data_IF_545027247977
#
_entry.id   IF_545027247977
#
_cell.length_a   1.000
_cell.length_b   1.000
_cell.length_c   1.000
_cell.angle_alpha   90.00
_cell.angle_beta   90.00
_cell.angle_gamma   90.00
#
_symmetry.space_group_name_H-M   'P 1'
#
loop_
_entity.id
_entity.type
_entity.pdbx_description
1 polymer ?
#
# COMPACT_ATOMS: atom_id res chain seq x y z
N UNK A 1 13.50 -3.45 17.00
CA UNK A 1 12.49 -2.77 16.11
C UNK A 1 12.58 -2.91 14.99
N UNK A 2 11.77 -3.85 14.50
CA UNK A 2 12.04 -4.87 13.12
C UNK A 2 11.59 -3.70 11.92
N UNK A 3 12.12 -3.75 10.84
CA UNK A 3 12.13 -3.04 9.53
C UNK A 3 10.94 -4.17 8.89
N UNK A 4 10.06 -3.39 7.93
CA UNK A 4 9.25 -3.93 7.53
C UNK A 4 9.03 -3.51 5.64
N UNK A 5 9.11 -4.91 4.86
CA UNK A 5 8.57 -4.33 3.54
C UNK A 5 7.45 -4.81 2.85
N UNK A 6 6.62 -3.92 2.72
CA UNK A 6 5.25 -4.33 2.05
C UNK A 6 5.59 -3.95 0.48
N UNK A 7 4.72 -4.91 0.08
CA UNK A 7 5.21 -5.11 -1.78
C UNK A 7 3.51 -5.01 -2.30
N UNK A 8 3.34 -3.97 -3.35
CA UNK A 8 2.04 -3.89 -4.21
C UNK A 8 1.97 -4.93 -5.14
N UNK A 9 0.88 -5.58 -5.29
CA UNK A 9 0.61 -6.42 -6.26
C UNK A 9 -0.73 -6.57 -6.92
N UNK A 10 -0.45 -6.44 -7.82
CA UNK A 10 -1.99 -6.42 -8.97
C UNK A 10 -2.14 -7.84 -9.83
N UNK A 11 -2.16 -9.03 -9.46
CA UNK A 11 -2.01 -10.14 -9.29
C UNK A 11 -1.23 -11.16 -8.91
N UNK A 12 -1.98 -12.66 -8.83
CA UNK A 12 -1.53 -13.91 -8.24
C UNK A 12 -0.21 -13.76 -8.43
N UNK A 13 0.56 -13.51 -9.39
CA UNK A 13 1.90 -14.09 -9.85
C UNK A 13 2.64 -12.95 -9.33
N UNK A 14 2.48 -11.64 -9.53
CA UNK A 14 3.41 -10.83 -8.82
C UNK A 14 3.01 -10.76 -7.19
N UNK A 15 2.21 -11.23 -6.29
CA UNK A 15 1.77 -11.55 -4.96
C UNK A 15 3.18 -12.77 -4.49
N UNK A 16 2.89 -13.74 -5.65
CA UNK A 16 3.97 -15.27 -5.34
C UNK A 16 5.58 -14.61 -5.37
N UNK A 17 5.34 -13.97 -6.86
CA UNK A 17 6.93 -13.51 -6.81
C UNK A 17 7.86 -12.70 -5.36
N UNK A 18 6.41 -11.71 -4.89
CA UNK A 18 6.83 -10.83 -3.48
C UNK A 18 7.51 -11.55 -2.52
N UNK A 19 6.04 -12.34 -2.30
CA UNK A 19 6.75 -13.53 -1.06
C UNK A 19 7.93 -14.04 -1.40
N UNK A 20 8.45 -14.56 -2.76
CA UNK A 20 9.44 -15.34 -2.91
C UNK A 20 10.58 -14.74 -3.10
N UNK A 21 10.98 -13.41 -3.35
CA UNK A 21 11.44 -12.08 -2.47
C UNK A 21 12.04 -11.66 -1.09
N UNK A 22 11.05 -12.18 -0.22
CA UNK A 22 10.96 -11.58 0.98
C UNK A 22 10.08 -10.74 1.17
N UNK A 23 9.27 -10.19 0.35
CA UNK A 23 8.13 -9.34 1.27
C UNK A 23 7.77 -9.58 3.10
N UNK A 24 7.70 -8.87 3.63
CA UNK A 24 7.23 -8.80 4.98
C UNK A 24 5.18 -9.13 4.93
N UNK A 25 4.92 -8.27 4.12
CA UNK A 25 3.42 -8.07 3.69
C UNK A 25 2.99 -7.80 2.04
N UNK A 26 2.20 -7.95 1.92
CA UNK A 26 1.00 -7.79 0.77
C UNK A 26 -0.09 -6.35 0.55
N UNK A 27 0.49 -5.46 0.24
CA UNK A 27 -0.62 -5.06 -0.62
C UNK A 27 -1.27 -5.38 -2.11
N UNK A 28 -2.69 -6.24 -1.68
CA UNK A 28 -3.03 -6.32 -3.15
C UNK A 28 -4.33 -5.46 -3.76
N UNK A 29 -3.72 -5.32 -5.24
CA UNK A 29 -4.69 -4.21 -5.96
C UNK A 29 -4.92 -4.60 -7.45
N UNK A 30 -5.58 -3.91 -7.85
CA UNK A 30 -5.91 -4.44 -9.29
C UNK A 30 -5.27 -2.59 -10.26
N UNK A 31 -5.07 -2.97 -11.58
CA UNK A 31 -5.04 -2.04 -12.05
C UNK A 31 -3.64 -0.75 -11.78
N UNK A 32 -2.93 -1.35 -11.57
CA UNK A 32 -1.66 -0.62 -10.86
C UNK A 32 -1.25 0.65 -11.64
N UNK A 33 -0.98 0.29 -13.08
CA UNK A 33 -0.78 1.60 -13.82
C UNK A 33 -1.81 2.85 -13.25
N UNK A 34 -2.93 2.66 -13.22
CA UNK A 34 -3.67 4.02 -12.99
C UNK A 34 -3.51 4.18 -11.53
N UNK A 35 -2.32 3.57 -10.67
CA UNK A 35 -2.30 4.08 -9.61
C UNK A 35 -3.23 2.97 -8.26
N UNK A 36 -3.42 1.69 -8.79
CA UNK A 36 -4.62 1.00 -7.97
C UNK A 36 -6.02 0.76 -7.92
N UNK A 37 -6.46 0.20 -7.51
CA UNK A 37 -7.96 0.06 -7.76
C UNK A 37 -8.13 -1.27 -6.86
N UNK A 38 -9.79 -1.39 -6.03
CA UNK A 38 -10.37 -2.65 -5.22
C UNK A 38 -9.59 -3.75 -6.24
N UNK A 39 -9.34 -4.90 -5.91
CA UNK A 39 -9.13 -6.40 -7.10
C UNK A 39 -10.91 -6.77 -6.79
N UNK A 40 -11.06 -7.75 -7.33
CA UNK A 40 -11.94 -8.95 -7.37
C UNK A 40 -11.22 -9.70 -5.91
N UNK A 41 -12.57 -9.88 -5.42
CA UNK A 41 -12.50 -11.10 -4.42
C UNK A 41 -12.27 -12.55 -4.96
N UNK A 42 -12.40 -13.00 -6.06
CA UNK A 42 -11.83 -13.93 -6.50
C UNK A 42 -10.33 -14.04 -6.75
N UNK A 43 -9.47 -13.02 -6.94
CA UNK A 43 -8.19 -12.55 -6.99
C UNK A 43 -7.76 -12.99 -5.63
N UNK A 44 -8.26 -11.99 -4.75
CA UNK A 44 -7.67 -12.33 -3.08
C UNK A 44 -7.71 -13.30 -2.71
N UNK A 45 -8.81 -14.47 -3.03
CA UNK A 45 -8.77 -15.92 -2.47
C UNK A 45 -7.83 -16.68 -3.06
N UNK A 46 -7.48 -16.05 -4.66
CA UNK A 46 -6.17 -17.17 -5.41
C UNK A 46 -4.87 -16.74 -4.48
N UNK A 47 -4.97 -15.35 -4.30
CA UNK A 47 -3.66 -14.80 -3.61
C UNK A 47 -3.39 -15.68 -2.33
N UNK A 48 -4.45 -15.55 -1.58
CA UNK A 48 -4.76 -16.33 0.13
C UNK A 48 -3.84 -17.96 -0.34
N UNK A 49 -4.51 -18.57 -0.98
CA UNK A 49 -4.12 -20.22 -1.59
C UNK A 49 -2.60 -20.01 -1.76
N UNK A 50 -2.01 -19.09 -2.46
CA UNK A 50 -0.67 -18.98 -2.97
C UNK A 50 0.49 -18.65 -2.17
N UNK A 51 0.08 -17.46 -0.80
CA UNK A 51 1.47 -16.96 -0.25
C UNK A 51 0.42 -16.76 1.12
N UNK A 52 1.73 -17.17 2.39
CA UNK A 52 1.47 -17.19 3.60
C UNK A 52 1.80 -15.88 4.38
N UNK A 53 1.99 -15.25 4.00
CA UNK A 53 2.27 -13.53 4.13
C UNK A 53 1.37 -12.94 4.40
N UNK A 54 1.10 -11.52 5.38
CA UNK A 54 -0.40 -10.96 5.61
C UNK A 54 -0.86 -10.40 4.33
N UNK A 55 -1.96 -10.06 3.72
CA UNK A 55 -2.55 -9.87 2.45
C UNK A 55 -2.99 -8.60 3.32
N UNK A 56 -3.45 -7.08 2.70
CA UNK A 56 -3.64 -5.95 2.72
C UNK A 56 -4.56 -5.57 1.28
N UNK A 57 -5.51 -5.24 1.47
CA UNK A 57 -6.51 -4.86 0.36
C UNK A 57 -6.89 -3.62 -0.17
N UNK A 58 -6.39 -2.98 -1.34
CA UNK A 58 -6.48 -2.00 -1.36
C UNK A 58 -7.97 -1.42 -2.37
N UNK A 59 -8.65 -0.72 -1.55
CA UNK A 59 -10.01 -0.59 -1.87
C UNK A 59 -9.85 1.18 -2.51
N UNK A 60 -10.51 1.14 -2.85
CA UNK A 60 -10.67 2.35 -4.01
C UNK A 60 -11.54 2.06 -5.16
N UNK A 61 -12.34 2.84 -5.19
CA UNK A 61 -13.65 2.39 -6.31
C UNK A 61 -13.26 2.85 -7.47
N UNK A 62 -12.19 3.81 -7.85
CA UNK A 62 -11.94 4.75 -9.33
C UNK A 62 -10.60 5.32 -8.91
N UNK A 63 -10.27 5.89 -10.01
CA UNK A 63 -8.78 6.29 -10.48
C UNK A 63 -8.85 7.56 -10.61
N UNK A 64 -8.16 8.74 -10.34
CA UNK A 64 -8.47 9.98 -10.14
C UNK A 64 -8.52 10.64 -8.52
N UNK A 65 -9.07 11.31 -8.08
CA UNK A 65 -8.91 11.97 -6.45
C UNK A 65 -9.60 11.02 -5.64
N UNK A 66 -9.47 11.72 -4.05
CA UNK A 66 -10.33 10.55 -2.96
C UNK A 66 -11.02 11.20 -2.71
N UNK A 67 -12.02 12.15 -2.99
CA UNK A 67 -13.34 13.15 -2.88
C UNK A 67 -14.60 11.80 -3.02
N UNK A 68 -15.33 11.14 -2.68
CA UNK A 68 -16.04 10.22 -2.98
C UNK A 68 -17.72 10.41 -3.08
N UNK A 69 -18.31 10.41 -3.59
CA UNK A 69 -19.83 10.19 -3.76
C UNK A 69 -20.74 9.27 -3.04
N UNK A 70 -22.15 9.71 -3.08
CA UNK A 70 -22.18 8.64 -1.68
C UNK A 70 -22.74 7.08 -2.36
N UNK A 71 -22.31 6.70 -3.41
CA UNK A 71 -22.81 5.54 -4.05
C UNK A 71 -20.94 5.28 -3.68
N UNK A 72 -20.12 5.88 -4.53
CA UNK A 72 -18.51 5.32 -4.19
C UNK A 72 -18.47 5.03 -2.77
N UNK A 73 -18.72 5.65 -1.88
CA UNK A 73 -18.56 5.52 -0.35
C UNK A 73 -19.31 4.28 0.28
N UNK A 74 -20.88 3.86 -0.40
CA UNK A 74 -21.68 2.81 0.23
C UNK A 74 -20.78 1.39 -0.53
N UNK A 75 -20.24 1.44 -1.91
CA UNK A 75 -19.64 0.86 -2.67
C UNK A 75 -18.02 -0.15 -1.70
N UNK A 76 -17.22 1.50 -1.17
CA UNK A 76 -16.23 0.95 -0.19
C UNK A 76 -16.69 0.57 1.36
N UNK A 77 -17.63 0.75 1.71
CA UNK A 77 -18.08 0.05 3.03
C UNK A 77 -18.73 -1.14 2.86
N UNK A 78 -19.20 -1.53 1.26
CA UNK A 78 -19.63 -2.99 1.42
C UNK A 78 -18.14 -3.79 1.13
N UNK A 79 -17.42 -3.47 0.29
CA UNK A 79 -15.96 -4.23 0.14
C UNK A 79 -15.44 -4.14 1.00
N UNK A 80 -14.96 -3.46 2.28
CA UNK A 80 -14.30 -3.45 3.45
C UNK A 80 -15.23 -4.47 4.33
N UNK A 81 -16.19 -4.52 4.47
CA UNK A 81 -17.51 -5.80 4.99
C UNK A 81 -16.61 -7.44 4.40
N UNK A 82 -16.73 -7.14 2.81
CA UNK A 82 -16.51 -8.28 2.10
C UNK A 82 -15.31 -8.86 2.47
N UNK A 83 -14.10 -7.99 2.28
CA UNK A 83 -13.05 -8.49 2.41
C UNK A 83 -12.51 -9.16 3.94
N UNK A 84 -12.85 -8.45 4.62
CA UNK A 84 -12.80 -8.69 6.38
C UNK A 84 -13.10 -10.37 6.27
N UNK A 85 -14.89 -10.34 5.92
CA UNK A 85 -15.28 -11.92 6.02
C UNK A 85 -14.45 -12.68 5.24
N UNK A 86 -14.03 -12.40 4.04
CA UNK A 86 -12.66 -13.23 3.11
C UNK A 86 -11.84 -13.10 4.23
N UNK A 87 -11.29 -12.76 4.98
CA UNK A 87 -10.44 -12.69 5.95
C UNK A 87 -9.00 -11.90 5.50
N UNK A 88 -8.85 -11.05 5.01
CA UNK A 88 -7.96 -9.90 4.21
C UNK A 88 -7.14 -9.79 6.05
N UNK A 89 -6.17 -9.40 6.03
CA UNK A 89 -5.29 -9.19 6.96
C UNK A 89 -5.33 -7.65 7.18
N UNK A 90 -5.84 -6.89 6.65
CA UNK A 90 -5.79 -5.53 6.98
C UNK A 90 -6.91 -4.68 5.22
N UNK A 91 -7.20 -4.14 5.48
CA UNK A 91 -7.73 -3.07 4.46
C UNK A 91 -6.75 -1.52 4.25
N UNK A 92 -6.85 -1.44 3.14
CA UNK A 92 -6.17 0.38 2.55
C UNK A 92 -6.89 1.53 1.98
N UNK A 93 -7.16 2.28 2.59
CA UNK A 93 -8.58 3.11 2.18
C UNK A 93 -8.28 4.34 2.41
N UNK A 94 -8.90 5.05 1.85
CA UNK A 94 -8.97 6.88 2.11
C UNK A 94 -9.77 7.85 1.60
N UNK A 95 -10.36 9.04 2.59
CA UNK A 95 -11.13 9.71 1.86
C UNK A 95 -11.03 10.81 2.25
N UNK A 96 -11.68 11.71 1.43
CA UNK A 96 -10.82 13.30 1.84
C UNK A 96 -12.32 14.06 0.80
N UNK A 97 -12.27 14.81 1.76
CA UNK A 97 -13.44 16.62 1.54
C UNK A 97 -12.94 17.06 0.28
N UNK A 98 -13.81 18.17 -0.15
CA UNK A 98 -13.59 18.68 -1.40
C UNK A 98 -12.44 19.67 -1.01
N UNK A 99 -12.41 20.36 0.35
CA UNK A 99 -11.48 21.38 0.71
C UNK A 99 -10.05 20.35 1.30
N UNK A 100 -10.19 19.08 0.97
CA UNK A 100 -8.37 18.65 1.02
C UNK A 100 -8.30 17.82 2.62
N UNK A 101 -9.46 18.35 3.48
CA UNK A 101 -9.31 17.62 4.68
C UNK A 101 -9.66 16.15 4.52
N UNK A 102 -8.95 15.40 5.90
CA UNK A 102 -9.56 13.98 6.10
C UNK A 102 -11.51 14.18 6.29
N UNK A 103 -11.84 12.91 5.56
CA UNK A 103 -13.56 12.88 6.26
C UNK A 103 -13.41 11.87 6.88
N UNK A 104 -13.26 12.81 8.36
CA UNK A 104 -13.48 11.47 9.81
C UNK A 104 -14.58 11.09 9.89
N UNK A 105 -15.99 11.43 9.34
CA UNK A 105 -17.21 10.49 9.84
C UNK A 105 -17.12 9.54 8.69
N UNK A 106 -16.69 9.54 7.56
CA UNK A 106 -17.22 8.50 6.81
C UNK A 106 -16.24 7.33 6.93
N UNK A 107 -14.53 7.88 7.14
CA UNK A 107 -13.40 7.45 7.44
C UNK A 107 -13.65 6.38 9.09
N UNK A 108 -14.48 7.32 9.93
CA UNK A 108 -15.27 6.44 11.10
C UNK A 108 -15.76 4.93 11.02
N UNK A 109 -16.55 5.30 10.17
CA UNK A 109 -17.27 3.95 9.97
C UNK A 109 -16.58 3.08 9.08
N UNK A 110 -15.90 3.36 8.07
CA UNK A 110 -14.88 2.25 7.72
C UNK A 110 -14.16 1.21 7.84
N UNK A 111 -13.54 2.47 9.40
CA UNK A 111 -12.84 1.53 10.35
C UNK A 111 -13.32 1.06 11.51
N UNK A 112 -14.09 1.45 12.00
CA UNK A 112 -15.32 0.31 12.48
C UNK A 112 -15.80 -0.78 12.38
N UNK A 113 -16.32 -0.67 10.61
CA UNK A 113 -16.44 -1.50 9.90
C UNK A 113 -15.24 -2.86 10.11
N UNK A 114 -13.75 -2.42 9.76
CA UNK A 114 -12.65 -3.04 9.54
C UNK A 114 -12.27 -3.50 10.76
N UNK A 115 -12.39 -3.02 11.73
CA UNK A 115 -12.08 -3.21 13.06
C UNK A 115 -12.54 -4.37 13.94
N UNK A 116 -14.66 -4.44 13.35
CA UNK A 116 -15.80 -5.24 14.17
C UNK A 116 -15.09 -6.52 13.95
N UNK A 117 -15.61 -6.98 15.22
CA UNK A 117 -15.71 -8.85 14.60
C UNK A 117 -16.62 -9.25 13.61
N UNK A 118 -16.10 -10.23 12.46
CA UNK A 118 -15.98 -11.11 11.59
C UNK A 118 -17.30 -11.87 11.92
N UNK A 119 -18.42 -12.08 11.44
CA UNK A 119 -19.20 -13.40 11.58
C UNK A 119 -18.94 -14.39 11.03
N UNK A 120 -17.85 -14.84 10.68
CA UNK A 120 -17.05 -15.84 11.03
C UNK A 120 -16.16 -16.30 11.44
N UNK A 121 -15.73 -15.77 12.82
CA UNK A 121 -14.95 -15.53 13.29
C UNK A 121 -13.28 -15.16 12.97
N UNK A 122 -12.96 -14.46 11.82
CA UNK A 122 -12.32 -13.84 11.59
C UNK A 122 -11.60 -12.64 12.44
N UNK A 123 -10.00 -12.58 12.63
CA UNK A 123 -9.91 -11.45 12.90
C UNK A 123 -9.73 -10.02 12.68
N UNK A 124 -10.44 -9.40 13.10
CA UNK A 124 -9.83 -7.44 12.88
C UNK A 124 -9.26 -7.64 11.90
N UNK A 125 -9.82 -6.57 10.63
CA UNK A 125 -8.44 -6.32 9.44
C UNK A 125 -7.82 -5.07 10.49
N UNK A 126 -5.89 -4.71 9.96
CA UNK A 126 -5.28 -3.80 10.13
C UNK A 126 -6.02 -3.07 8.99
N UNK A 127 -5.89 -1.36 9.21
CA UNK A 127 -6.43 -0.36 8.65
C UNK A 127 -5.29 0.34 7.78
N UNK A 128 -4.72 0.92 7.08
CA UNK A 128 -4.04 1.91 6.06
C UNK A 128 -5.06 3.16 5.30
N UNK A 129 -4.43 3.80 6.20
CA UNK A 129 -4.21 5.37 5.36
C UNK A 129 -3.83 5.66 4.28
N UNK A 130 -4.41 5.10 2.68
CA UNK A 130 -3.44 5.21 1.73
C UNK A 130 -2.84 6.71 0.79
N UNK A 131 -2.13 6.68 0.07
CA UNK A 131 -1.38 7.76 -0.25
C UNK A 131 -3.13 9.10 -0.55
N UNK A 132 -4.20 9.06 -0.46
CA UNK A 132 -4.85 10.11 -0.10
C UNK A 132 -4.21 10.90 0.80
N UNK A 133 -3.39 10.70 1.83
CA UNK A 133 -2.38 11.23 2.85
C UNK A 133 -1.63 12.25 2.03
N UNK A 134 -0.92 11.94 0.86
CA UNK A 134 0.05 12.97 0.05
C UNK A 134 -0.70 14.03 -0.36
N UNK A 135 -1.89 13.63 -0.67
CA UNK A 135 -2.79 15.21 -1.48
C UNK A 135 -3.85 15.81 -0.13
N UNK A 136 -3.63 15.44 0.93
CA UNK A 136 -4.78 15.91 1.85
C UNK A 136 -4.35 17.59 2.53
N UNK A 137 -4.85 18.38 2.54
CA UNK A 137 -4.70 19.93 2.81
C UNK A 137 -3.25 20.15 3.87
N UNK A 138 -3.13 19.19 5.43
CA UNK A 138 -2.54 19.54 6.62
C UNK A 138 -2.44 18.16 6.84
N UNK A 139 -1.19 17.65 6.54
CA UNK A 139 -0.54 16.41 6.88
C UNK A 139 -0.71 16.03 8.95
N UNK A 140 -0.12 16.98 9.32
CA UNK A 140 -0.24 16.88 10.74
C UNK A 140 -1.57 16.86 11.33
N UNK A 141 -2.33 17.51 11.11
CA UNK A 141 -3.79 17.19 11.15
C UNK A 141 -4.45 16.09 11.09
N UNK A 142 -4.09 15.55 9.85
CA UNK A 142 -4.26 14.27 9.14
C UNK A 142 -3.79 13.02 9.80
N UNK A 143 -2.38 13.09 10.23
CA UNK A 143 -1.84 12.43 11.39
C UNK A 143 -2.54 12.11 12.35
N UNK A 144 -2.58 12.89 13.12
CA UNK A 144 -3.58 13.20 14.40
C UNK A 144 -4.97 13.02 14.16
N UNK A 145 -6.10 12.98 13.62
CA UNK A 145 -6.84 12.44 13.21
C UNK A 145 -6.95 10.69 12.64
N UNK A 146 -5.72 10.47 11.79
CA UNK A 146 -5.64 8.71 11.78
C UNK A 146 -5.33 8.09 12.76
N UNK A 147 -4.80 8.76 14.02
CA UNK A 147 -4.05 8.35 15.22
C UNK A 147 -5.73 8.11 15.94
N UNK A 148 -6.13 8.93 16.12
CA UNK A 148 -7.35 9.22 16.71
C UNK A 148 -8.80 8.30 16.47
N UNK A 149 -8.74 8.29 14.95
CA UNK A 149 -9.58 6.87 14.36
C UNK A 149 -8.98 6.02 14.80
N UNK A 150 -7.71 5.35 15.32
CA UNK A 150 -7.23 3.90 15.43
C UNK A 150 -6.74 3.41 14.12
N UNK A 151 -6.70 4.61 13.13
CA UNK A 151 -5.40 3.73 12.01
C UNK A 151 -4.24 3.28 12.39
N UNK A 152 -3.96 2.09 11.39
CA UNK A 152 -2.80 1.32 12.27
C UNK A 152 -1.56 1.99 11.49
N UNK A 153 -1.51 2.32 10.22
CA UNK A 153 -0.30 2.74 9.38
C UNK A 153 -1.24 3.66 8.57
N UNK A 154 0.12 4.64 8.18
CA UNK A 154 0.19 5.92 6.99
C UNK A 154 1.03 5.40 5.98
N UNK A 155 0.76 5.30 4.55
CA UNK A 155 1.17 5.15 3.44
C UNK A 155 1.43 6.20 2.86
N UNK A 156 2.68 6.77 2.45
CA UNK A 156 2.61 8.36 2.10
C UNK A 156 3.74 8.54 1.51
N UNK A 157 4.75 9.38 0.70
CA UNK A 157 5.66 10.30 -0.07
C UNK A 157 6.50 11.20 0.40
N UNK A 158 5.51 11.68 1.81
CA UNK A 158 6.19 12.99 2.39
C UNK A 158 5.17 14.24 1.80
N UNK A 159 3.76 14.04 0.98
CA UNK A 159 3.44 15.08 0.03
C UNK A 159 4.27 15.49 -1.58
N UNK A 160 5.01 14.74 -1.33
CA UNK A 160 6.28 14.59 -3.08
C UNK A 160 5.69 13.81 -4.23
N UNK A 161 6.56 13.77 -4.90
CA UNK A 161 6.62 12.85 -6.24
C UNK A 161 7.03 11.48 -5.86
N UNK A 162 7.88 11.61 -4.77
CA UNK A 162 8.71 10.13 -4.30
C UNK A 162 8.95 10.33 -2.87
N UNK A 163 9.35 9.68 -1.86
CA UNK A 163 9.69 9.43 -0.73
C UNK A 163 10.71 10.12 -0.40
N UNK A 164 11.91 9.92 -1.40
CA UNK A 164 13.17 10.60 -0.98
C UNK A 164 12.88 12.54 -1.37
N UNK A 165 12.13 13.02 -2.16
CA UNK A 165 11.87 14.05 -2.39
C UNK A 165 11.10 14.48 -0.70
N UNK A 166 10.08 13.76 -0.28
CA UNK A 166 9.32 13.80 0.64
C UNK A 166 10.30 13.58 2.08
N UNK A 167 11.18 12.93 1.88
CA UNK A 167 11.96 12.81 2.99
C UNK A 167 11.68 14.13 4.64
N UNK A 168 11.84 15.34 4.34
CA UNK A 168 11.50 15.91 5.63
C UNK A 168 10.12 16.21 6.21
N UNK A 169 9.48 15.20 5.36
CA UNK A 169 8.42 15.76 5.63
C UNK A 169 7.85 14.17 6.40
N UNK A 170 8.91 13.15 5.89
CA UNK A 170 8.44 11.95 6.28
C UNK A 170 9.03 11.89 7.77
N UNK A 171 10.61 12.74 8.07
CA UNK A 171 11.06 12.47 9.04
C UNK A 171 10.70 13.58 10.41
N UNK A 172 9.99 14.43 10.27
CA UNK A 172 8.68 14.93 11.13
C UNK A 172 7.64 14.33 11.36
N UNK A 173 6.84 13.32 10.27
CA UNK A 173 5.80 12.64 10.59
C UNK A 173 6.47 11.28 11.88
N UNK A 174 7.53 10.95 10.95
CA UNK A 174 7.70 9.41 12.25
C UNK A 174 8.23 10.40 13.81
N UNK A 175 8.64 11.45 13.72
CA UNK A 175 8.92 11.92 15.04
C UNK A 175 7.75 12.11 15.97
N UNK A 176 6.55 12.97 15.13
CA UNK A 176 5.43 13.17 15.81
C UNK A 176 4.16 12.06 15.72
N UNK A 177 4.48 10.99 15.22
CA UNK A 177 3.96 9.82 15.15
C UNK A 177 4.17 9.00 16.42
N UNK A 178 5.17 9.35 16.52
CA UNK A 178 5.75 8.32 18.17
C UNK A 178 5.41 7.04 18.80
N UNK A 179 5.37 6.29 17.56
CA UNK A 179 4.85 4.48 17.61
C UNK A 179 3.96 4.27 17.86
N UNK A 180 3.03 5.17 17.71
CA UNK A 180 1.58 5.83 17.68
C UNK A 180 0.51 4.96 16.67
N UNK A 181 1.48 5.19 15.63
CA UNK A 181 0.88 4.66 14.00
C UNK A 181 2.23 4.63 12.95
N UNK A 182 2.09 3.65 12.20
CA UNK A 182 3.16 3.03 11.25
C UNK A 182 3.31 4.37 10.14
N UNK A 183 4.51 4.86 9.88
CA UNK A 183 4.86 5.30 8.72
C UNK A 183 5.38 4.64 7.53
N UNK A 184 4.79 4.17 6.62
CA UNK A 184 5.18 3.59 5.77
C UNK A 184 5.16 4.48 4.13
N UNK A 185 6.51 4.17 4.05
CA UNK A 185 7.18 5.29 2.83
C UNK A 185 7.15 4.54 1.94
N UNK A 186 6.45 5.53 0.58
CA UNK A 186 5.68 4.59 -0.84
C UNK A 186 6.53 5.96 -1.40
N UNK A 187 6.85 5.33 -2.70
CA UNK A 187 6.63 6.05 -4.28
C UNK A 187 8.35 6.14 -4.10
N UNK A 188 8.60 5.77 -5.40
CA UNK A 188 9.84 5.53 -5.85
C UNK A 188 11.17 4.80 -4.77
N UNK A 189 10.53 3.77 -4.30
CA UNK A 189 11.12 2.66 -3.11
C UNK A 189 12.06 2.05 -4.08
N UNK A 190 13.22 2.02 -3.90
CA UNK A 190 14.42 1.27 -4.26
C UNK A 190 15.41 0.83 -3.20
N UNK A 191 16.52 0.06 -3.42
CA UNK A 191 17.16 -0.23 -2.32
C UNK A 191 17.80 0.54 -1.73
N UNK A 192 18.20 1.52 -2.50
CA UNK A 192 19.34 2.81 -2.38
C UNK A 192 18.16 3.54 -1.72
N UNK A 193 17.20 3.88 -2.14
CA UNK A 193 16.58 4.32 -1.22
C UNK A 193 16.19 4.78 0.23
N UNK A 194 16.15 3.14 0.32
CA UNK A 194 15.47 2.62 1.58
C UNK A 194 16.76 2.76 2.64
N UNK A 195 18.32 2.33 2.50
CA UNK A 195 18.85 2.75 3.05
C UNK A 195 19.25 3.93 3.67
N UNK A 196 18.94 5.12 2.67
CA UNK A 196 19.29 6.68 2.33
C UNK A 196 17.70 7.47 3.67
N UNK A 197 16.65 6.65 3.17
CA UNK A 197 15.65 7.36 4.46
C UNK A 197 15.27 6.64 5.42
N UNK A 198 16.15 5.52 5.97
CA UNK A 198 16.14 4.53 6.90
C UNK A 198 17.51 5.68 7.95
N UNK A 199 18.34 5.84 7.21
CA UNK A 199 19.42 6.56 7.94
C UNK A 199 18.72 8.50 8.38
N UNK A 200 18.48 8.90 7.53
CA UNK A 200 18.10 10.15 7.52
C UNK A 200 16.30 10.34 8.25
N UNK A 201 15.46 9.90 7.81
CA UNK A 201 14.59 9.94 8.47
C UNK A 201 13.85 8.93 9.60
N UNK A 202 14.52 7.52 9.93
CA UNK A 202 14.13 7.32 11.03
C UNK A 202 12.82 6.28 10.44
N UNK A 203 12.85 5.76 8.93
CA UNK A 203 11.65 4.98 8.70
C UNK A 203 11.90 3.60 8.66
N UNK A 204 11.21 2.97 9.29
CA UNK A 204 10.97 1.22 9.53
C UNK A 204 10.31 0.54 8.56
N UNK A 205 9.21 1.08 7.77
CA UNK A 205 7.95 0.66 6.77
C UNK A 205 8.48 1.13 5.54
N UNK A 206 8.62 -0.06 4.05
CA UNK A 206 8.92 0.22 3.30
C UNK A 206 7.68 0.01 2.35
N UNK A 207 6.99 -0.04 1.34
CA UNK A 207 6.67 0.32 -0.08
C UNK A 207 6.69 -0.05 -1.43
N UNK A 208 6.52 -0.98 -1.74
CA UNK A 208 7.47 -0.97 -3.28
C UNK A 208 6.43 -1.85 -4.17
N UNK A 209 6.75 -1.80 -5.71
CA UNK A 209 6.64 -2.12 -6.75
C UNK A 209 7.05 -3.40 -7.26
N UNK A 210 8.11 -3.06 -6.93
CA UNK A 210 9.02 -4.01 -7.36
C UNK A 210 9.21 -4.95 -8.51
N UNK A 211 8.54 -3.83 -9.45
CA UNK A 211 7.67 -4.01 -11.16
C UNK A 211 9.17 -4.24 -12.17
N UNK A 212 9.15 -5.28 -13.14
CA UNK A 212 9.92 -5.44 -14.24
C UNK A 212 8.70 -5.65 -15.48
N UNK A 213 9.13 -4.66 -16.48
CA UNK A 213 8.39 -5.33 -17.49
C UNK A 213 9.02 -6.44 -18.21
N UNK A 214 7.68 -7.28 -18.79
CA UNK A 214 7.96 -8.56 -19.46
C UNK A 214 7.63 -8.37 -20.98
N UNK A 215 7.82 -9.11 -22.16
CA UNK A 215 7.58 -8.66 -23.38
C UNK A 215 6.13 -10.01 -23.14
N UNK A 216 4.88 -9.51 -23.41
CA UNK A 216 4.22 -10.68 -23.93
C UNK A 216 4.02 -11.98 -24.71
N UNK A 217 3.72 -12.86 -24.29
CA UNK A 217 3.70 -14.43 -24.44
C UNK A 217 2.57 -14.30 -26.10
N UNK A 218 1.94 -13.59 -26.19
CA UNK A 218 1.10 -13.24 -27.52
C UNK A 218 1.82 -13.44 -28.54
N UNK A 219 1.94 -14.19 -29.62
CA UNK A 219 2.55 -14.24 -30.86
C UNK A 219 1.87 -13.81 -31.91
N UNK A 220 0.58 -13.92 -32.13
CA UNK A 220 -0.09 -12.55 -32.68
C UNK A 220 -0.28 -11.34 -32.42
N UNK A 221 -0.05 -10.05 -33.11
CA UNK A 221 0.16 -9.10 -32.91
C UNK A 221 -0.84 -7.73 -33.47
N UNK A 222 -1.68 -7.36 -32.76
CA UNK A 222 -2.31 -6.17 -34.36
C UNK A 222 -1.95 -4.56 -33.90
N UNK A 223 -1.56 -4.26 -34.64
CA UNK A 223 -0.67 -2.94 -33.98
C UNK A 223 -1.88 -1.59 -34.59
N UNK A 224 -2.68 -1.82 -35.02
CA UNK A 224 -4.01 -0.78 -35.70
C UNK A 224 -4.96 -0.65 -34.77
N UNK A 225 -4.72 -1.25 -33.37
CA UNK A 225 -5.96 -1.61 -32.64
C UNK A 225 -5.74 -1.15 -30.96
N UNK A 226 -5.22 0.24 -30.66
CA UNK A 226 -4.85 0.39 -29.08
C UNK A 226 -5.92 0.19 -28.29
N UNK A 227 -5.97 -0.52 -27.34
CA UNK A 227 -6.46 -1.19 -26.24
C UNK A 227 -5.83 -0.48 -24.80
N UNK A 228 -4.91 0.21 -24.97
CA UNK A 228 -3.55 0.59 -23.60
C UNK A 228 -4.08 1.75 -23.56
N UNK A 229 -3.76 2.44 -22.32
CA UNK A 229 -3.56 3.64 -21.48
C UNK A 229 -2.11 4.41 -22.94
N UNK A 230 -2.43 5.40 -23.08
CA UNK A 230 -1.59 6.44 -24.03
C UNK A 230 -0.14 6.19 -23.05
N UNK A 231 0.61 5.65 -23.95
CA UNK A 231 2.32 5.54 -23.36
C UNK A 231 2.77 4.07 -22.82
N UNK A 232 1.72 3.16 -22.72
CA UNK A 232 1.70 1.83 -21.61
C UNK A 232 1.39 0.69 -22.96
N UNK A 233 2.45 -0.03 -23.80
CA UNK A 233 2.52 -0.60 -24.55
C UNK A 233 1.66 -2.22 -24.37
N UNK A 234 0.85 -2.19 -24.73
CA UNK A 234 -0.30 -3.28 -25.36
C UNK A 234 0.65 -4.82 -24.19
N UNK A 235 1.76 -5.03 -25.14
CA UNK A 235 2.28 -6.11 -24.84
C UNK A 235 3.52 -6.04 -24.15
N UNK A 236 3.58 -4.90 -23.20
CA UNK A 236 4.20 -4.93 -21.94
C UNK A 236 3.67 -5.60 -20.69
N UNK A 237 3.60 -6.88 -20.19
CA UNK A 237 3.35 -7.42 -18.81
C UNK A 237 4.21 -6.94 -17.76
N UNK A 238 3.89 -5.75 -16.82
CA UNK A 238 3.79 -5.27 -15.36
C UNK A 238 3.92 -6.39 -14.53
N UNK A 239 5.82 -7.06 -13.90
CA UNK A 239 5.07 -7.91 -13.13
C UNK A 239 6.09 -7.79 -12.03
N UNK A 240 5.76 -8.21 -10.72
CA UNK A 240 6.88 -7.93 -10.03
C UNK A 240 7.93 -9.14 -9.83
N UNK A 241 8.70 -8.73 -9.40
CA UNK A 241 9.98 -9.65 -9.76
C UNK A 241 11.07 -9.92 -8.39
N UNK A 242 11.31 -11.28 -7.93
CA UNK A 242 11.56 -11.28 -6.44
C UNK A 242 13.12 -10.82 -6.54
N UNK A 243 13.73 -11.07 -7.53
CA UNK A 243 15.05 -10.62 -7.32
C UNK A 243 15.43 -8.94 -6.51
N UNK A 244 13.63 -7.85 -7.69
CA UNK A 244 14.05 -6.98 -7.05
C UNK A 244 13.73 -6.24 -5.37
N UNK A 245 12.97 -7.93 -5.56
CA UNK A 245 11.95 -7.64 -4.09
C UNK A 245 13.02 -7.74 -2.93
N UNK A 246 14.20 -8.89 -3.06
CA UNK A 246 15.15 -9.84 -2.42
C UNK A 246 16.57 -8.49 -2.06
N UNK A 247 16.88 -8.23 -3.12
CA UNK A 247 17.73 -6.92 -3.33
C UNK A 247 17.14 -5.79 -2.18
N UNK A 248 16.12 -5.43 -2.33
CA UNK A 248 15.18 -4.42 -1.10
C UNK A 248 15.65 -5.22 0.20
N UNK A 249 14.59 -5.88 0.69
CA UNK A 249 15.05 -6.74 1.72
C UNK A 249 16.22 -7.33 2.46
N UNK A 250 16.82 -7.34 1.54
CA UNK A 250 18.73 -7.57 2.00
C UNK A 250 18.98 -6.19 2.84
N UNK A 251 19.00 -5.50 1.89
CA UNK A 251 19.19 -3.73 2.49
C UNK A 251 18.79 -3.77 3.84
N UNK A 252 17.32 -4.04 4.38
CA UNK A 252 16.61 -4.21 5.96
C UNK A 252 16.72 -5.18 6.43
N UNK A 253 17.75 -5.98 6.18
CA UNK A 253 18.32 -7.19 6.97
C UNK A 253 19.45 -6.72 7.52
N UNK A 254 20.59 -5.84 6.22
CA UNK A 254 21.80 -5.45 6.69
C UNK A 254 21.48 -4.64 7.57
N UNK A 255 20.67 -3.59 7.38
CA UNK A 255 19.95 -2.34 8.17
C UNK A 255 19.56 -2.41 9.73
N UNK A 256 18.97 -3.86 10.08
CA UNK A 256 18.45 -4.67 11.10
C UNK A 256 19.77 -5.06 12.00
N UNK A 257 20.56 -5.95 11.17
CA UNK A 257 21.79 -5.89 12.16
C UNK A 257 22.61 -5.07 12.57
N UNK A 258 22.71 -3.81 11.67
CA UNK A 258 23.70 -2.59 12.62
C UNK A 258 23.04 -2.40 13.85
N UNK A 259 21.65 -1.93 13.50
CA UNK A 259 20.72 -1.52 14.94
C UNK A 259 21.33 -2.32 15.78
N UNK A 260 21.04 -3.53 16.01
CA UNK A 260 21.41 -4.89 16.84
C UNK A 260 22.55 -4.76 17.47
N UNK A 261 24.08 -4.12 16.45
CA UNK A 261 25.48 -3.90 16.95
C UNK A 261 25.35 -2.61 17.67
N UNK A 262 24.56 -1.19 17.41
CA UNK A 262 24.73 -0.44 18.42
C UNK A 262 23.96 -0.01 19.48
N UNK A 263 23.42 -1.42 19.66
CA UNK A 263 22.46 -1.24 20.72
C UNK A 263 22.86 -1.99 22.19
N UNK A 264 24.08 -3.12 21.95
CA UNK A 264 25.28 -3.66 22.57
C UNK A 264 26.48 -2.37 22.62
#
# INVERSE_FOLDING_TARGET
>A
MSYLLEVCADSVRSAVEAQAGGADRIELCSGLVIGGLSPSVAMFEQVKKNVDIPVRVLLRPRFGDFCYDGYEFETLKEEVCLFREAGADGVVIGILKPDGRLDTDRMKELVECAKSESKSGKRPCAVTFHRAFDVCRNPYEALRQCIELGIDTILTSGQKDSAWNGRELLKELVREAAGEIEILAGAGISPEVIGKLADYAGVKSFHMSGKKVTDSKMEFRREDVPMEIPGFPEFDIWQTDAGLVGNAKRILIDLQEESLKNDR
#
